data_IF_909912070520
#
_entry.id   IF_909912070520
#
_cell.length_a   1.000
_cell.length_b   1.000
_cell.length_c   1.000
_cell.angle_alpha   90.00
_cell.angle_beta   90.00
_cell.angle_gamma   90.00
#
_symmetry.space_group_name_H-M   'P 1'
#
loop_
_entity.id
_entity.type
_entity.pdbx_description
1 polymer ?
#
# COMPACT_ATOMS: atom_id res chain seq x y z
N UNK A 1 15.60 -19.72 -22.72
CA UNK A 1 14.44 -19.34 -21.93
C UNK A 1 13.89 -17.71 -21.56
N UNK A 2 12.25 -18.08 -22.14
CA UNK A 2 11.74 -16.83 -22.48
C UNK A 2 11.65 -15.58 -21.11
N UNK A 3 12.63 -14.59 -21.06
CA UNK A 3 12.06 -14.16 -19.37
C UNK A 3 10.44 -13.65 -19.39
N UNK A 4 10.38 -13.92 -18.58
CA UNK A 4 8.91 -13.54 -18.19
C UNK A 4 8.81 -12.11 -17.99
N UNK A 5 7.68 -11.29 -18.52
CA UNK A 5 7.75 -10.11 -18.60
C UNK A 5 7.50 -9.54 -17.28
N UNK A 6 8.39 -8.60 -16.69
CA UNK A 6 8.74 -7.61 -15.38
C UNK A 6 7.21 -7.76 -14.64
N UNK A 7 6.86 -7.57 -14.03
CA UNK A 7 5.31 -7.97 -12.69
C UNK A 7 5.83 -7.70 -11.46
N UNK A 8 5.34 -6.49 -10.86
CA UNK A 8 4.90 -6.45 -8.80
C UNK A 8 4.25 -7.29 -8.29
N UNK A 9 4.25 -7.88 -7.59
CA UNK A 9 3.73 -9.01 -6.84
C UNK A 9 3.20 -8.52 -5.37
N UNK A 10 2.35 -8.83 -5.08
CA UNK A 10 1.96 -8.48 -3.43
C UNK A 10 1.83 -10.11 -2.67
N UNK A 11 2.83 -9.65 -2.21
CA UNK A 11 3.52 -11.47 -1.58
C UNK A 11 2.50 -11.41 -0.03
N UNK A 12 2.35 -10.34 0.53
CA UNK A 12 1.32 -9.88 2.09
C UNK A 12 0.92 -8.65 1.96
N UNK A 13 -0.32 -8.81 2.72
CA UNK A 13 -0.88 -7.50 2.90
C UNK A 13 -1.72 -7.45 4.33
N UNK A 14 -1.12 -7.06 5.28
CA UNK A 14 -1.14 -7.16 6.83
C UNK A 14 -1.10 -5.85 7.46
N UNK A 15 -1.38 -5.73 8.33
CA UNK A 15 -1.36 -4.42 9.46
C UNK A 15 -1.13 -4.93 11.01
N UNK A 16 -0.29 -3.79 11.53
CA UNK A 16 0.33 -4.07 13.12
C UNK A 16 -0.65 -3.32 14.15
N UNK A 17 -1.67 -2.86 13.34
CA UNK A 17 -3.43 -2.69 14.15
C UNK A 17 -3.77 -3.35 14.32
N UNK A 18 -4.11 -4.63 13.68
CA UNK A 18 -5.11 -5.71 13.45
C UNK A 18 -4.50 -7.12 12.92
N UNK A 19 -4.36 -7.97 13.10
CA UNK A 19 -3.69 -8.66 13.11
C UNK A 19 -5.11 -10.45 13.30
N UNK A 20 -5.44 -11.24 12.38
CA UNK A 20 -5.18 -10.97 10.64
C UNK A 20 -6.25 -9.73 10.41
N UNK A 21 -5.69 -8.39 9.25
CA UNK A 21 -6.23 -7.77 8.93
C UNK A 21 -7.12 -8.64 7.88
N UNK A 22 -7.42 -9.74 7.42
CA UNK A 22 -8.58 -9.92 6.69
C UNK A 22 -9.96 -10.40 7.42
N UNK A 23 -9.45 -10.57 8.88
CA UNK A 23 -10.67 -10.83 9.65
C UNK A 23 -11.25 -9.34 10.22
N UNK A 24 -10.78 -8.61 10.09
CA UNK A 24 -11.03 -7.09 10.64
C UNK A 24 -12.44 -6.43 9.91
N UNK A 25 -13.14 -6.12 11.03
CA UNK A 25 -14.25 -5.52 10.47
C UNK A 25 -14.50 -3.86 11.83
N UNK A 26 -14.13 -2.80 10.66
CA UNK A 26 -14.63 -1.40 11.21
C UNK A 26 -16.21 -1.58 11.74
N UNK A 27 -16.45 -1.08 13.09
CA UNK A 27 -17.79 -1.03 14.18
C UNK A 27 -18.53 -0.35 13.12
N UNK A 28 -18.29 0.92 12.62
CA UNK A 28 -18.56 1.91 11.78
C UNK A 28 -18.11 2.56 10.49
N UNK A 29 -18.78 3.19 9.56
CA UNK A 29 -17.82 3.56 8.37
C UNK A 29 -16.84 4.76 9.49
N UNK A 30 -17.12 5.39 10.19
CA UNK A 30 -16.32 6.51 11.03
C UNK A 30 -15.09 5.90 11.93
N UNK A 31 -15.74 4.53 12.22
CA UNK A 31 -13.83 3.51 12.14
C UNK A 31 -12.94 3.26 11.47
N UNK A 32 -13.11 3.70 10.18
CA UNK A 32 -12.19 2.69 9.50
C UNK A 32 -11.25 3.80 8.73
N UNK A 33 -10.53 3.60 10.04
CA UNK A 33 -9.24 4.00 9.48
C UNK A 33 -8.03 2.92 10.05
N UNK A 34 -7.15 2.81 9.23
CA UNK A 34 -6.28 1.74 8.82
C UNK A 34 -4.67 1.89 7.97
N UNK A 35 -3.79 1.54 8.97
CA UNK A 35 -2.44 1.66 8.31
C UNK A 35 -2.02 0.13 7.63
N UNK A 36 -1.69 -0.12 6.44
CA UNK A 36 -1.55 -1.20 5.72
C UNK A 36 -0.04 -1.58 5.32
N UNK A 37 0.13 -2.43 5.40
CA UNK A 37 1.36 -3.03 5.40
C UNK A 37 1.61 -3.71 4.28
N UNK A 38 2.57 -3.70 3.13
CA UNK A 38 2.35 -4.29 1.83
C UNK A 38 3.76 -4.91 1.50
N UNK A 39 3.76 -6.22 1.55
CA UNK A 39 5.26 -7.12 1.76
C UNK A 39 5.42 -7.40 -0.48
N UNK A 40 6.40 -6.41 -0.91
CA UNK A 40 5.63 -6.65 -2.14
C UNK A 40 7.34 -7.22 -2.67
N UNK A 41 7.86 -7.46 -3.91
CA UNK A 41 8.51 -8.15 -4.93
C UNK A 41 8.37 -8.27 -6.53
N UNK A 42 9.40 -8.68 -6.96
CA UNK A 42 9.35 -8.68 -8.52
C UNK A 42 8.93 -10.02 -8.99
N UNK A 43 8.55 -10.67 -10.06
CA UNK A 43 8.68 -11.83 -10.63
C UNK A 43 9.90 -12.39 -11.40
N UNK A 44 10.85 -11.70 -11.04
CA UNK A 44 11.98 -12.10 -11.52
C UNK A 44 12.68 -13.21 -11.32
N UNK A 45 12.31 -13.90 -10.28
CA UNK A 45 12.97 -15.05 -9.61
C UNK A 45 14.19 -14.29 -8.57
N UNK A 46 14.28 -13.27 -8.32
CA UNK A 46 15.35 -13.16 -7.30
C UNK A 46 14.69 -12.78 -5.48
N UNK A 47 15.39 -13.44 -4.89
CA UNK A 47 14.31 -12.96 -3.23
C UNK A 47 14.68 -12.15 -2.80
N UNK A 48 14.04 -10.71 -2.77
CA UNK A 48 13.86 -9.96 -2.42
C UNK A 48 12.82 -9.47 -2.17
N UNK A 49 12.03 -9.01 -1.33
CA UNK A 49 10.86 -7.79 -0.78
C UNK A 49 11.22 -6.72 0.14
N UNK A 50 10.17 -5.37 -0.21
CA UNK A 50 10.60 -4.32 0.82
C UNK A 50 9.09 -4.13 1.37
N UNK A 51 8.58 -4.03 2.55
CA UNK A 51 7.82 -3.30 2.75
C UNK A 51 7.57 -2.27 2.53
N UNK A 52 5.89 -1.88 2.04
CA UNK A 52 5.46 -0.32 1.42
C UNK A 52 4.46 -0.11 2.39
N UNK A 53 3.93 1.29 2.46
CA UNK A 53 2.81 1.42 3.94
C UNK A 53 1.84 2.32 3.13
N UNK A 54 0.43 2.06 3.28
CA UNK A 54 -0.52 2.93 3.34
C UNK A 54 -1.48 3.35 4.45
N UNK A 55 -1.82 4.60 4.06
CA UNK A 55 -3.32 4.53 5.22
C UNK A 55 -4.42 4.59 4.37
N UNK A 56 -5.32 3.54 4.65
CA UNK A 56 -6.88 3.43 4.23
C UNK A 56 -7.72 3.89 5.26
N UNK A 57 -8.99 4.88 4.37
CA UNK A 57 -10.18 5.32 5.45
C UNK A 57 -10.85 5.47 4.43
N UNK A 58 -12.34 5.91 5.09
CA UNK A 58 -13.20 6.26 4.82
C UNK A 58 -13.13 7.66 4.38
N UNK A 59 -14.27 8.25 3.90
CA UNK A 59 -14.85 9.84 3.90
C UNK A 59 -15.03 10.15 5.11
N UNK A 60 -15.61 9.18 5.69
CA UNK A 60 -16.43 9.59 7.67
C UNK A 60 -15.30 9.53 8.30
N UNK A 61 -14.51 8.46 8.13
CA UNK A 61 -12.93 8.54 9.27
C UNK A 61 -12.24 9.69 9.13
N UNK A 62 -12.01 9.61 8.39
CA UNK A 62 -11.23 11.09 7.77
C UNK A 62 -11.89 12.54 8.48
N UNK A 63 -13.38 12.62 8.43
CA UNK A 63 -13.84 13.78 8.89
C UNK A 63 -14.05 13.50 10.37
N UNK A 64 -14.31 12.67 11.08
CA UNK A 64 -13.74 12.39 12.66
C UNK A 64 -12.86 12.58 12.88
N UNK A 65 -11.85 12.37 12.16
CA UNK A 65 -10.16 12.59 13.02
C UNK A 65 -9.80 14.36 12.33
N UNK A 66 -10.67 14.83 11.48
CA UNK A 66 -9.98 16.40 10.89
C UNK A 66 -9.97 17.16 12.21
N UNK A 67 -8.75 17.71 12.70
CA UNK A 67 -8.72 18.46 13.59
C UNK A 67 -8.60 20.43 13.05
N UNK A 68 -8.22 19.63 11.57
CA UNK A 68 -7.71 21.12 11.04
C UNK A 68 -7.81 21.09 9.40
N UNK A 69 -8.07 22.33 8.76
CA UNK A 69 -8.14 22.27 7.20
C UNK A 69 -7.61 21.54 6.60
N UNK A 70 -6.48 20.94 6.47
CA UNK A 70 -6.14 19.99 5.76
C UNK A 70 -6.23 18.67 6.70
N UNK A 71 -7.56 17.46 6.32
CA UNK A 71 -7.80 16.35 7.00
C UNK A 71 -6.80 15.15 6.62
N UNK A 72 -5.82 15.44 5.35
CA UNK A 72 -5.17 14.37 5.27
C UNK A 72 -3.83 14.65 4.26
N UNK A 73 -3.04 14.40 4.78
CA UNK A 73 -1.57 14.32 4.14
C UNK A 73 -0.93 13.11 4.24
N UNK A 74 -0.19 13.01 3.08
CA UNK A 74 0.71 12.04 2.67
C UNK A 74 0.13 10.42 2.50
N UNK A 75 -0.17 10.30 1.46
CA UNK A 75 -0.55 8.63 0.35
C UNK A 75 -1.57 8.25 1.34
N UNK A 76 -3.23 8.90 0.97
CA UNK A 76 -3.81 7.90 1.84
C UNK A 76 -5.04 7.07 0.46
N UNK A 77 -5.16 6.29 0.69
CA UNK A 77 -6.43 5.59 -0.05
C UNK A 77 -7.97 5.78 0.60
N UNK A 78 -8.75 6.15 -0.28
CA UNK A 78 -9.91 6.71 0.27
C UNK A 78 -10.73 5.81 -0.39
N UNK A 79 -11.42 5.17 0.67
CA UNK A 79 -12.38 3.46 0.23
C UNK A 79 -13.76 4.26 0.84
N UNK A 80 -14.96 3.30 0.09
CA UNK A 80 -16.53 3.45 0.81
C UNK A 80 -16.64 2.58 1.97
N UNK A 81 -16.22 1.95 2.07
CA UNK A 81 -16.12 1.00 3.26
C UNK A 81 -15.23 -0.31 3.02
N UNK A 82 -14.52 -0.92 4.29
CA UNK A 82 -13.68 -1.66 4.03
C UNK A 82 -14.35 -3.22 3.97
N UNK A 83 -13.62 -3.60 2.90
CA UNK A 83 -13.43 -5.00 2.31
C UNK A 83 -12.35 -5.54 1.78
N UNK A 84 -11.53 -6.49 2.68
CA UNK A 84 -10.45 -7.25 2.58
C UNK A 84 -9.92 -7.37 0.88
N UNK A 85 -10.99 -7.98 0.22
CA UNK A 85 -10.44 -8.81 -1.01
C UNK A 85 -10.85 -8.01 -2.02
N UNK A 86 -11.65 -6.41 -2.08
CA UNK A 86 -11.55 -5.34 -2.73
C UNK A 86 -10.64 -4.88 -2.40
N UNK A 87 -10.05 -4.62 -1.44
CA UNK A 87 -8.85 -3.55 -1.38
C UNK A 87 -7.56 -3.86 -1.75
N UNK A 88 -7.50 -5.26 -1.71
CA UNK A 88 -6.48 -6.56 -2.27
C UNK A 88 -6.14 -6.21 -3.59
N UNK A 89 -7.34 -6.41 -4.75
CA UNK A 89 -7.76 -5.88 -5.50
C UNK A 89 -7.40 -4.75 -6.19
N UNK A 90 -7.63 -3.59 -5.53
CA UNK A 90 -6.94 -1.93 -5.34
C UNK A 90 -5.92 -2.10 -5.83
N UNK A 91 -5.05 -2.54 -5.07
CA UNK A 91 -3.54 -2.38 -4.59
C UNK A 91 -2.82 -3.46 -5.77
N UNK A 92 -3.22 -4.55 -6.13
CA UNK A 92 -2.92 -5.70 -7.55
C UNK A 92 -3.12 -4.60 -8.68
N UNK A 93 -4.28 -3.74 -8.62
CA UNK A 93 -4.06 -2.75 -10.22
C UNK A 93 -3.50 -1.62 -10.22
N UNK A 94 -3.02 -1.02 -8.62
CA UNK A 94 -1.98 -0.03 -8.40
C UNK A 94 -0.90 -0.34 -9.17
N UNK A 95 -0.25 -2.01 -8.32
CA UNK A 95 0.81 -2.81 -8.49
C UNK A 95 1.35 -2.89 -10.53
N UNK A 96 0.29 -3.00 -10.68
CA UNK A 96 0.30 -3.13 -12.59
C UNK A 96 0.16 -1.90 -12.84
N UNK A 97 -0.21 -1.14 -12.88
CA UNK A 97 0.30 0.33 -13.38
C UNK A 97 1.52 1.15 -12.89
N UNK A 98 2.04 0.30 -11.70
CA UNK A 98 3.42 1.00 -11.17
C UNK A 98 4.64 0.05 -11.97
N UNK A 99 4.22 -1.41 -12.66
CA UNK A 99 5.41 -2.17 -13.25
C UNK A 99 5.91 -1.64 -14.26
N UNK A 100 7.58 -1.13 -13.69
CA UNK A 100 8.42 -1.03 -15.16
C UNK A 100 9.15 -1.55 -15.44
N UNK A 101 10.57 -1.65 -15.44
CA UNK A 101 11.50 -2.59 -16.65
C UNK A 101 12.12 -3.18 -15.51
N UNK A 102 12.40 -2.76 -14.12
CA UNK A 102 13.18 -3.36 -13.47
C UNK A 102 12.40 -2.83 -11.82
N UNK A 103 13.15 -3.25 -10.82
CA UNK A 103 12.67 -3.20 -8.94
C UNK A 103 13.21 -1.54 -8.71
N UNK A 104 13.89 -0.86 -9.42
CA UNK A 104 14.17 0.50 -8.62
C UNK A 104 13.32 1.40 -9.64
N UNK A 105 13.16 1.13 -10.99
CA UNK A 105 12.24 1.94 -11.93
C UNK A 105 10.82 2.21 -11.28
N UNK A 106 10.15 0.49 -10.67
CA UNK A 106 9.20 0.73 -10.35
C UNK A 106 8.68 0.90 -8.53
N UNK A 107 9.63 1.30 -8.02
CA UNK A 107 9.93 1.79 -6.89
C UNK A 107 9.59 3.19 -7.05
N UNK A 108 10.07 3.73 -7.80
CA UNK A 108 10.34 5.27 -7.92
C UNK A 108 8.93 5.73 -7.95
N UNK A 109 7.60 4.72 -8.77
CA UNK A 109 6.59 5.17 -9.32
C UNK A 109 5.60 4.79 -8.26
N UNK A 110 5.89 3.69 -7.25
CA UNK A 110 4.84 3.19 -6.17
C UNK A 110 5.23 3.90 -5.06
N UNK A 111 6.02 4.76 -5.29
CA UNK A 111 6.04 5.71 -4.26
C UNK A 111 4.78 7.34 -4.18
N UNK A 112 4.40 6.91 -5.82
CA UNK A 112 3.52 7.82 -5.27
C UNK A 112 1.88 7.30 -4.83
N UNK A 113 2.17 6.14 -4.52
CA UNK A 113 0.78 5.53 -3.96
C UNK A 113 1.16 4.97 -2.14
N UNK A 114 2.17 4.82 -2.13
CA UNK A 114 3.33 3.89 -0.82
C UNK A 114 3.97 4.63 -0.32
N UNK A 115 4.18 4.74 0.51
CA UNK A 115 5.08 5.35 1.53
C UNK A 115 6.32 4.04 1.59
N UNK A 116 7.83 4.36 1.44
CA UNK A 116 8.52 3.05 1.70
C UNK A 116 9.82 3.76 3.22
N UNK A 117 10.02 2.43 3.20
CA UNK A 117 11.20 2.86 4.56
C UNK A 117 12.44 3.44 4.24
N UNK A 118 13.10 3.26 2.49
CA UNK A 118 14.13 3.78 1.93
C UNK A 118 14.04 4.89 1.04
N UNK A 119 12.57 5.30 1.36
CA UNK A 119 12.14 6.79 0.58
C UNK A 119 13.48 7.98 1.14
N UNK A 120 13.81 8.75 -0.06
CA UNK A 120 15.00 9.68 0.27
C UNK A 120 16.09 8.81 0.88
N UNK A 121 16.19 7.80 1.21
CA UNK A 121 17.35 6.82 1.77
C UNK A 121 18.54 7.38 1.10
N UNK A 122 19.57 8.46 1.60
CA UNK A 122 21.04 8.71 1.19
C UNK A 122 21.85 7.94 2.08
N UNK A 123 22.98 6.96 1.05
CA UNK A 123 23.86 6.62 1.66
C UNK A 123 24.97 7.65 1.83
N UNK A 124 25.56 8.08 3.23
CA UNK A 124 26.51 8.83 3.64
C UNK A 124 27.61 8.07 3.08
N UNK A 125 28.55 8.88 2.42
CA UNK A 125 29.66 8.33 1.99
C UNK A 125 31.11 8.39 2.56
#
# INVERSE_FOLDING_TARGET
>A
MKKNKPQLILYDMSSTMFDPLSEWEPASLEDTYVAVDLCLGMNDGEKGSNYFYVKVATPEALRKRSKNFLISDNRVIVIDYFDYYLLRKVIENILKKCTRENWDESCLVLQRYFSWEYEDYHYEK
#
